data_IF_681452029247
#
_entry.id   IF_681452029247
#
_cell.length_a   1.000
_cell.length_b   1.000
_cell.length_c   1.000
_cell.angle_alpha   90.00
_cell.angle_beta   90.00
_cell.angle_gamma   90.00
#
_symmetry.space_group_name_H-M   'P 1'
#
loop_
_entity.id
_entity.type
_entity.pdbx_description
1 polymer ?
#
# COMPACT_ATOMS: atom_id res chain seq x y z
N UNK A 1 17.63 8.42 -9.38
CA UNK A 1 17.28 6.85 -9.27
C UNK A 1 16.47 6.26 -10.19
N UNK A 2 16.12 5.58 -10.46
CA UNK A 2 14.83 4.44 -11.50
C UNK A 2 14.54 3.70 -10.27
N UNK A 3 13.92 3.56 -9.35
CA UNK A 3 13.02 2.50 -8.62
C UNK A 3 12.80 1.24 -9.08
N UNK A 4 13.22 0.28 -8.97
CA UNK A 4 12.64 -0.83 -9.95
C UNK A 4 11.95 -1.90 -8.88
N UNK A 5 10.76 -2.04 -9.14
CA UNK A 5 9.79 -2.72 -8.38
C UNK A 5 11.34 -4.22 -8.00
N UNK A 6 10.29 -4.81 -6.43
CA UNK A 6 10.70 -6.08 -6.10
C UNK A 6 10.25 -6.84 -6.29
N UNK A 7 10.15 -7.38 -8.02
CA UNK A 7 9.46 -8.62 -8.26
C UNK A 7 9.71 -9.90 -7.65
N UNK A 8 10.92 -10.46 -7.02
CA UNK A 8 10.97 -12.14 -6.51
C UNK A 8 10.54 -11.30 -4.97
N UNK A 9 9.90 -10.92 -4.13
CA UNK A 9 9.19 -10.27 -2.88
C UNK A 9 7.98 -10.61 -3.33
N UNK A 10 7.46 -9.47 -4.21
CA UNK A 10 6.12 -9.77 -4.66
C UNK A 10 5.55 -11.55 -5.08
N UNK A 11 6.34 -11.71 -5.82
CA UNK A 11 6.04 -13.14 -5.90
C UNK A 11 6.33 -14.14 -4.95
N UNK A 12 6.97 -13.87 -3.98
CA UNK A 12 6.92 -14.71 -2.97
C UNK A 12 5.55 -14.29 -1.59
N UNK A 13 5.44 -13.13 -1.64
CA UNK A 13 3.97 -12.60 -0.81
C UNK A 13 2.95 -13.36 -1.48
N UNK A 14 2.87 -13.33 -2.81
CA UNK A 14 1.27 -13.57 -3.49
C UNK A 14 1.62 -15.08 -3.20
N UNK A 15 2.34 -16.12 -3.46
CA UNK A 15 2.35 -17.92 -3.58
C UNK A 15 1.94 -17.77 -1.90
N UNK A 16 2.66 -16.81 -1.37
CA UNK A 16 2.41 -17.11 0.31
C UNK A 16 0.73 -18.06 0.65
N UNK A 17 -0.49 -17.19 -0.16
CA UNK A 17 -1.62 -17.32 0.59
C UNK A 17 -2.33 -18.67 -0.45
N UNK A 18 -1.54 -19.10 -1.79
CA UNK A 18 -2.48 -20.27 -2.29
C UNK A 18 -1.77 -20.85 -3.69
N UNK A 19 -2.07 -21.79 -3.41
CA UNK A 19 -1.55 -22.43 -5.17
C UNK A 19 -1.82 -21.81 -6.21
N UNK A 20 -1.94 -20.50 -6.15
CA UNK A 20 -2.12 -19.59 -7.70
C UNK A 20 -0.44 -19.34 -8.53
N UNK A 21 -0.82 -19.58 -10.06
CA UNK A 21 0.15 -19.43 -11.20
C UNK A 21 -0.22 -17.43 -11.30
N UNK A 22 0.60 -17.07 -10.99
CA UNK A 22 1.15 -15.64 -11.66
C UNK A 22 1.44 -15.90 -12.97
N UNK A 23 1.02 -14.90 -13.66
CA UNK A 23 1.15 -14.44 -15.23
C UNK A 23 2.29 -13.71 -15.44
N UNK A 24 2.68 -13.46 -16.90
CA UNK A 24 3.90 -12.96 -17.07
C UNK A 24 3.58 -11.25 -16.60
N UNK A 25 4.51 -10.39 -15.70
CA UNK A 25 4.37 -9.41 -15.20
C UNK A 25 3.01 -8.93 -14.76
N UNK A 26 2.63 -9.21 -14.21
CA UNK A 26 1.00 -9.79 -13.48
C UNK A 26 1.93 -8.75 -11.75
N UNK A 27 3.25 -9.09 -11.50
CA UNK A 27 3.71 -8.76 -10.36
C UNK A 27 3.86 -7.17 -10.34
N UNK A 28 3.98 -6.53 -11.41
CA UNK A 28 4.56 -5.05 -12.09
C UNK A 28 2.57 -4.35 -11.71
N UNK A 29 1.62 -5.68 -12.19
CA UNK A 29 0.59 -4.59 -11.98
C UNK A 29 -0.03 -4.54 -10.28
N UNK A 30 0.09 -5.35 -9.50
CA UNK A 30 0.47 -5.93 -8.13
C UNK A 30 1.51 -4.94 -7.52
N UNK A 31 2.94 -4.20 -8.07
CA UNK A 31 3.40 -3.45 -7.63
C UNK A 31 2.79 -1.83 -7.68
N UNK A 32 1.89 -1.69 -8.48
CA UNK A 32 1.60 -0.35 -9.35
C UNK A 32 0.46 -0.50 -7.88
N UNK A 33 -0.62 -1.60 -8.11
CA UNK A 33 -1.66 -1.57 -6.99
C UNK A 33 -1.18 -1.00 -5.59
N UNK A 34 0.04 -1.35 -5.13
CA UNK A 34 0.50 -1.25 -3.80
C UNK A 34 0.96 0.29 -3.68
N UNK A 35 1.54 0.97 -5.01
CA UNK A 35 2.02 2.24 -4.70
C UNK A 35 0.86 3.28 -5.04
N UNK A 36 -0.21 2.83 -5.72
CA UNK A 36 -1.35 3.51 -5.25
C UNK A 36 -2.10 3.70 -4.01
N UNK A 37 -2.17 2.37 -3.45
CA UNK A 37 -2.53 2.74 -1.86
C UNK A 37 -1.54 3.31 -0.88
N UNK A 38 -0.38 2.77 -1.06
CA UNK A 38 0.12 3.72 -0.35
C UNK A 38 0.06 5.32 -0.23
N UNK A 39 0.14 5.76 -1.60
CA UNK A 39 -0.18 7.08 -2.13
C UNK A 39 -0.97 7.50 -1.46
N UNK A 40 -2.50 7.14 -1.15
CA UNK A 40 -3.89 7.31 -0.96
C UNK A 40 -3.38 7.11 0.64
N UNK A 41 -2.98 6.41 1.27
CA UNK A 41 -2.57 6.14 2.78
C UNK A 41 -1.78 7.38 3.26
N UNK A 42 -0.78 7.68 2.32
CA UNK A 42 -0.06 8.71 2.88
C UNK A 42 -0.68 10.09 2.83
N UNK A 43 -2.20 10.57 1.65
CA UNK A 43 -2.76 11.30 1.59
C UNK A 43 -3.56 11.68 2.56
N UNK A 44 -4.01 10.67 2.78
CA UNK A 44 -4.83 10.64 3.65
C UNK A 44 -4.67 10.48 5.08
N UNK A 45 -3.57 10.44 5.38
CA UNK A 45 -2.87 10.10 7.12
C UNK A 45 -1.87 11.76 6.89
N UNK A 46 -1.79 12.45 6.04
CA UNK A 46 -1.28 13.71 5.89
C UNK A 46 -2.31 14.79 6.68
N UNK A 47 -3.21 14.51 5.83
CA UNK A 47 -4.91 15.28 6.39
C UNK A 47 -5.27 14.89 7.49
N UNK A 48 -5.22 14.21 8.07
CA UNK A 48 -5.28 13.18 9.19
C UNK A 48 -4.69 14.57 10.61
N UNK A 49 -3.21 13.99 10.25
CA UNK A 49 -2.31 14.55 11.00
C UNK A 49 -2.46 16.55 11.08
N UNK A 50 -2.80 16.93 10.59
CA UNK A 50 -3.23 18.26 9.63
C UNK A 50 -4.58 18.64 10.46
N UNK A 51 -5.44 18.07 10.69
CA UNK A 51 -6.75 17.99 11.07
C UNK A 51 -6.28 18.13 12.70
N UNK A 52 -5.56 17.50 13.13
CA UNK A 52 -4.93 17.54 14.69
C UNK A 52 -3.87 18.43 15.19
N UNK A 53 -3.78 18.76 14.10
CA UNK A 53 -2.72 19.99 14.09
C UNK A 53 -0.98 19.65 14.84
N UNK A 54 -0.74 18.71 14.13
CA UNK A 54 0.49 17.86 14.24
C UNK A 54 1.25 18.46 12.99
N UNK A 55 2.56 18.68 13.22
CA UNK A 55 3.46 19.36 12.36
C UNK A 55 3.91 17.64 11.82
N UNK A 56 4.10 16.35 12.71
CA UNK A 56 4.60 15.15 12.11
C UNK A 56 3.29 14.23 11.87
N UNK A 57 3.55 12.83 10.71
CA UNK A 57 2.66 12.00 11.18
C UNK A 57 3.60 10.84 12.12
N UNK A 58 2.34 10.44 13.24
CA UNK A 58 2.27 9.43 14.07
C UNK A 58 1.96 8.36 13.67
N UNK A 59 2.23 7.15 14.17
CA UNK A 59 1.42 5.93 14.12
C UNK A 59 -0.07 6.25 14.47
N UNK A 60 -0.34 7.13 15.39
CA UNK A 60 -1.70 6.79 15.75
C UNK A 60 -2.91 7.56 14.20
N UNK A 61 -2.18 8.54 13.60
CA UNK A 61 -2.84 8.67 12.39
C UNK A 61 -2.99 7.90 11.42
N UNK A 62 -2.05 7.22 11.24
CA UNK A 62 -1.89 5.52 10.16
C UNK A 62 -2.88 4.56 10.62
N UNK A 63 -3.12 4.72 11.94
CA UNK A 63 -3.71 3.74 12.39
C UNK A 63 -5.52 3.91 12.10
N UNK A 64 -5.31 5.34 12.58
CA UNK A 64 -7.08 6.09 12.37
C UNK A 64 -7.75 5.97 10.71
N UNK A 65 -6.71 6.31 9.49
CA UNK A 65 -7.01 6.16 8.94
C UNK A 65 -6.55 4.86 8.16
N UNK A 66 -6.13 4.16 8.21
CA UNK A 66 -5.87 2.52 7.46
C UNK A 66 -6.88 1.61 7.17
N UNK A 67 -7.59 1.73 8.58
CA UNK A 67 -8.78 0.43 8.96
C UNK A 67 -10.11 1.13 7.60
N UNK A 68 -10.10 2.12 7.42
CA UNK A 68 -10.83 2.69 6.31
C UNK A 68 -10.60 2.27 5.11
N UNK A 69 -8.94 2.50 4.42
CA UNK A 69 -8.48 2.47 3.01
C UNK A 69 -8.38 0.76 2.94
N UNK A 70 -7.82 0.17 3.72
CA UNK A 70 -8.09 -1.19 3.76
C UNK A 70 -9.36 -1.57 2.78
N UNK A 71 -10.69 -1.15 3.36
CA UNK A 71 -12.27 -1.61 3.38
C UNK A 71 -12.17 -0.92 1.72
N UNK A 72 -12.05 -0.13 1.22
CA UNK A 72 -11.48 0.53 0.30
C UNK A 72 -11.15 0.10 -0.70
N UNK A 73 -9.86 -0.74 -0.64
CA UNK A 73 -8.90 -1.59 -1.40
C UNK A 73 -9.22 -3.29 -1.56
N UNK A 74 -10.69 -3.38 -1.04
CA UNK A 74 -11.15 -4.78 -1.36
C UNK A 74 -11.27 -4.33 -2.92
N UNK A 75 -11.23 -5.42 -3.60
CA UNK A 75 -12.09 -6.00 -4.87
C UNK A 75 -13.65 -6.50 -4.33
#
# INVERSE_FOLDING_TARGET
>A
MLKKAPKNFLRSVMKKKAHIRIGTNADLMVQLSVLLFLRCLAEETRAKAFEEKMATIKARHIKAVSKKLLKKARG
#
